data_IF_060754433773
#
_entry.id   IF_060754433773
#
_cell.length_a   1.000
_cell.length_b   1.000
_cell.length_c   1.000
_cell.angle_alpha   90.00
_cell.angle_beta   90.00
_cell.angle_gamma   90.00
#
_symmetry.space_group_name_H-M   'P 1'
#
loop_
_entity.id
_entity.type
_entity.pdbx_description
1 polymer ?
#
# COMPACT_ATOMS: atom_id res chain seq x y z
N UNK A 1 24.51 4.45 28.96
CA UNK A 1 22.79 4.42 28.48
C UNK A 1 22.81 4.01 27.50
N UNK A 2 21.67 2.66 27.54
CA UNK A 2 21.82 1.74 26.63
C UNK A 2 21.53 2.09 25.33
N UNK A 3 22.41 2.07 24.82
CA UNK A 3 21.99 2.29 22.93
C UNK A 3 21.00 1.72 22.20
N UNK A 4 20.08 0.38 23.00
CA UNK A 4 18.82 -0.12 22.74
C UNK A 4 18.17 0.69 21.78
N UNK A 5 17.29 1.52 22.60
CA UNK A 5 16.38 2.70 22.20
C UNK A 5 16.93 3.38 21.18
N UNK A 6 17.69 3.55 21.00
CA UNK A 6 18.53 4.61 19.73
C UNK A 6 18.68 4.12 18.81
N UNK A 7 19.13 2.35 18.48
CA UNK A 7 19.49 1.51 17.67
C UNK A 7 17.80 1.06 17.04
N UNK A 8 17.15 0.79 17.61
CA UNK A 8 15.39 0.62 17.25
C UNK A 8 15.29 1.57 16.70
N UNK A 9 15.12 2.97 17.30
CA UNK A 9 14.17 3.97 16.57
C UNK A 9 15.41 3.97 15.04
N UNK A 10 16.21 3.90 14.86
CA UNK A 10 17.31 4.34 13.54
C UNK A 10 17.00 3.26 12.45
N UNK A 11 16.89 1.81 13.25
CA UNK A 11 16.48 1.03 12.21
C UNK A 11 15.08 1.00 11.83
N UNK A 12 14.19 1.25 12.59
CA UNK A 12 12.80 1.95 12.30
C UNK A 12 12.81 2.67 11.70
N UNK A 13 13.62 4.05 11.34
CA UNK A 13 13.70 5.10 10.58
C UNK A 13 14.06 4.32 9.45
N UNK A 14 15.37 4.02 9.21
CA UNK A 14 15.58 3.00 8.12
C UNK A 14 14.44 2.28 6.73
N UNK A 15 13.80 1.51 8.20
CA UNK A 15 12.79 0.36 7.52
C UNK A 15 11.51 1.50 6.36
N UNK A 16 11.60 2.52 7.34
CA UNK A 16 10.33 3.46 6.72
C UNK A 16 11.07 4.14 5.58
N UNK A 17 11.91 4.56 5.45
CA UNK A 17 12.39 5.23 4.11
C UNK A 17 12.60 3.86 3.32
N UNK A 18 13.36 2.81 2.98
CA UNK A 18 12.77 2.04 2.79
C UNK A 18 11.86 1.64 1.87
N UNK A 19 10.97 1.22 2.78
CA UNK A 19 9.67 1.02 2.67
C UNK A 19 9.03 1.99 1.49
N UNK A 20 9.33 3.61 1.77
CA UNK A 20 8.72 5.07 0.59
C UNK A 20 9.42 4.39 -0.40
N UNK A 21 10.55 4.29 -0.25
CA UNK A 21 11.34 3.87 -1.40
C UNK A 21 11.24 2.93 -2.53
N UNK A 22 10.67 1.79 -2.15
CA UNK A 22 10.64 0.69 -2.64
C UNK A 22 8.89 0.92 -3.23
N UNK A 23 7.46 1.43 -2.34
CA UNK A 23 6.67 2.14 -2.84
C UNK A 23 6.72 2.88 -4.04
N UNK A 24 7.41 3.93 -4.57
CA UNK A 24 7.78 4.54 -5.46
C UNK A 24 8.22 4.17 -6.53
N UNK A 25 9.15 3.37 -6.14
CA UNK A 25 9.59 2.24 -7.18
C UNK A 25 8.73 0.95 -7.60
N UNK A 26 7.51 1.35 -7.32
CA UNK A 26 6.91 -0.22 -7.30
C UNK A 26 7.10 -1.61 -6.98
N UNK A 27 7.82 -1.86 -6.15
CA UNK A 27 8.21 -3.13 -5.54
C UNK A 27 8.07 -3.01 -4.28
N UNK A 28 6.52 -3.77 -4.58
CA UNK A 28 5.47 -3.80 -3.51
C UNK A 28 5.65 -5.28 -2.52
N UNK A 29 6.45 -6.74 -3.34
CA UNK A 29 6.91 -7.42 -2.28
C UNK A 29 7.72 -7.23 -1.07
N UNK A 30 8.64 -5.92 -1.78
CA UNK A 30 9.86 -5.57 -0.93
C UNK A 30 9.63 -4.78 0.16
N UNK A 31 8.49 -3.60 -0.04
CA UNK A 31 7.65 -2.78 0.27
C UNK A 31 6.95 -3.52 1.37
N UNK A 32 5.90 -3.98 1.23
CA UNK A 32 5.36 -4.84 2.63
C UNK A 32 6.15 -5.62 3.16
N UNK A 33 7.14 -6.21 3.05
CA UNK A 33 8.46 -6.87 3.89
C UNK A 33 8.99 -5.77 4.34
N UNK A 34 8.95 -4.40 4.25
CA UNK A 34 9.97 -3.59 5.10
C UNK A 34 8.63 -3.05 6.34
N UNK A 35 7.24 -2.81 5.99
CA UNK A 35 6.16 -3.19 6.62
C UNK A 35 5.81 -3.86 7.38
N UNK A 36 6.20 -5.26 7.53
CA UNK A 36 5.64 -6.32 8.11
C UNK A 36 7.13 -6.51 9.42
N UNK A 37 8.46 -5.97 9.10
CA UNK A 37 9.47 -5.67 9.84
C UNK A 37 9.03 -4.26 11.45
N UNK A 38 8.53 -3.61 10.25
CA UNK A 38 7.93 -2.38 11.39
C UNK A 38 6.82 -2.36 12.32
N UNK A 39 6.08 -3.83 12.13
CA UNK A 39 4.68 -4.53 12.65
C UNK A 39 4.91 -4.05 13.95
N UNK A 40 6.71 -5.12 14.85
CA UNK A 40 6.21 -5.32 15.77
C UNK A 40 6.56 -4.11 17.05
N UNK A 41 7.39 -3.04 16.12
CA UNK A 41 7.52 -1.62 16.50
C UNK A 41 5.97 -1.01 16.50
N UNK A 42 5.20 -0.73 15.60
CA UNK A 42 3.87 -0.60 15.54
C UNK A 42 2.92 -1.10 16.86
N UNK A 43 2.99 -2.23 16.78
CA UNK A 43 2.05 -2.93 17.72
C UNK A 43 2.72 -2.55 19.12
N UNK A 44 3.98 -2.38 20.02
CA UNK A 44 4.48 -2.04 21.07
C UNK A 44 4.18 -0.62 21.24
N UNK A 45 3.99 0.21 20.51
CA UNK A 45 2.76 1.48 20.35
C UNK A 45 1.56 1.58 20.98
N UNK A 46 1.39 1.83 22.04
CA UNK A 46 -0.55 1.69 22.27
C UNK A 46 -0.86 2.92 21.64
N UNK A 47 -0.38 3.57 21.14
CA UNK A 47 -1.20 4.27 19.91
C UNK A 47 -1.55 3.87 18.67
N UNK A 48 -0.53 3.06 18.36
CA UNK A 48 -0.70 2.40 17.05
C UNK A 48 -1.23 1.13 16.74
N UNK A 49 -1.18 0.36 18.07
CA UNK A 49 -1.41 -1.15 18.12
C UNK A 49 -3.23 -1.28 17.63
N UNK A 50 -3.98 -0.17 18.16
CA UNK A 50 -5.55 -0.26 17.08
C UNK A 50 -5.77 0.18 16.01
N UNK A 51 -4.38 0.53 15.09
CA UNK A 51 -4.52 1.29 13.76
C UNK A 51 -3.51 0.63 12.81
N UNK A 52 -2.77 -0.22 13.29
CA UNK A 52 -1.89 -0.86 11.90
C UNK A 52 -2.67 -1.61 11.25
N UNK A 53 -3.69 -2.57 11.46
CA UNK A 53 -4.28 -3.41 10.46
C UNK A 53 -4.82 -2.42 9.60
N UNK A 54 -5.57 -1.32 9.76
CA UNK A 54 -6.14 -0.63 9.13
C UNK A 54 -5.12 0.06 8.13
N UNK A 55 -3.83 0.46 8.69
CA UNK A 55 -2.65 1.11 8.10
C UNK A 55 -2.29 0.49 6.68
N UNK A 56 -2.03 -0.73 7.48
CA UNK A 56 -1.60 -2.00 6.35
C UNK A 56 -2.23 -2.05 5.42
N UNK A 57 -3.67 -2.47 5.35
CA UNK A 57 -5.07 -3.02 4.50
C UNK A 57 -5.14 -1.37 3.64
N UNK A 58 -4.82 -0.21 4.03
CA UNK A 58 -4.71 1.01 3.38
C UNK A 58 -3.88 0.99 2.17
N UNK A 59 -2.15 0.75 2.67
CA UNK A 59 -1.35 0.46 2.26
C UNK A 59 -1.67 -0.32 0.94
N UNK A 60 -1.70 -1.60 1.44
CA UNK A 60 -2.03 -2.59 0.16
C UNK A 60 -2.84 -2.27 -0.62
N UNK A 61 -4.16 -1.73 -0.33
CA UNK A 61 -5.19 -1.20 -1.10
C UNK A 61 -4.87 -0.43 -1.79
N UNK A 62 -4.07 0.98 -1.35
CA UNK A 62 -3.53 1.74 -1.90
C UNK A 62 -2.10 1.11 -3.71
N UNK A 63 -1.30 -0.02 -2.83
CA UNK A 63 -0.24 -0.16 -4.17
C UNK A 63 -1.29 -0.89 -4.72
N UNK A 64 -2.52 -1.61 -4.94
CA UNK A 64 -3.18 -2.32 -5.87
C UNK A 64 -3.65 -1.56 -6.66
N UNK A 65 -4.31 -0.13 -6.74
CA UNK A 65 -4.82 0.33 -7.42
C UNK A 65 -4.20 0.95 -8.37
N UNK A 66 -2.67 1.79 -7.42
CA UNK A 66 -1.74 2.64 -8.08
C UNK A 66 -1.32 1.41 -9.04
N UNK A 67 -0.90 0.24 -9.08
CA UNK A 67 -0.26 -1.09 -9.79
C UNK A 67 -0.83 -0.96 -11.10
N UNK A 68 -2.39 -0.91 -10.78
CA UNK A 68 -3.45 -2.09 -11.89
C UNK A 68 -4.23 -0.62 -13.24
N UNK A 69 -4.00 0.79 -12.30
CA UNK A 69 -4.58 1.94 -13.04
C UNK A 69 -3.92 2.16 -14.53
N UNK A 70 -2.63 2.17 -14.96
CA UNK A 70 -2.10 2.06 -16.46
C UNK A 70 -2.64 0.78 -17.32
N UNK A 71 -3.52 0.13 -16.96
CA UNK A 71 -3.92 -1.51 -17.68
C UNK A 71 -5.13 -1.01 -17.63
N UNK A 72 -5.83 -1.39 -19.07
CA UNK A 72 -7.36 -1.69 -18.96
C UNK A 72 -7.71 -3.13 -19.09
N UNK A 73 -6.41 -3.79 -18.85
CA UNK A 73 -6.80 -5.68 -18.40
C UNK A 73 -5.46 -6.19 -17.88
N UNK A 74 -5.69 -6.58 -16.61
CA UNK A 74 -4.53 -7.44 -15.99
C UNK A 74 -4.60 -8.91 -15.72
N UNK A 75 -4.11 -9.69 -15.52
CA UNK A 75 -4.27 -11.05 -15.21
C UNK A 75 -3.60 -11.28 -13.44
N UNK A 76 -4.45 -11.61 -12.73
CA UNK A 76 -4.27 -11.82 -11.49
C UNK A 76 -3.07 -12.49 -11.16
N UNK A 77 -2.56 -13.30 -11.98
CA UNK A 77 -1.10 -14.67 -11.76
C UNK A 77 -0.18 -12.94 -11.70
N UNK A 78 0.07 -12.12 -12.50
CA UNK A 78 0.89 -11.34 -12.38
C UNK A 78 0.93 -10.49 -11.36
N UNK A 79 -0.55 -10.15 -11.12
CA UNK A 79 -0.48 -9.26 -9.55
C UNK A 79 -0.15 -10.01 -8.78
N UNK A 80 -0.59 -11.22 -8.66
CA UNK A 80 0.05 -11.71 -7.11
C UNK A 80 1.37 -12.01 -7.11
N UNK A 81 2.34 -12.11 -7.73
CA UNK A 81 3.52 -12.17 -8.22
C UNK A 81 4.34 -11.11 -7.64
N UNK A 82 4.00 -10.03 -8.07
CA UNK A 82 4.16 -8.82 -7.67
C UNK A 82 3.63 -8.21 -6.24
N UNK A 83 2.54 -8.81 -5.87
CA UNK A 83 2.27 -8.39 -4.76
C UNK A 83 3.21 -9.22 -3.65
N UNK A 84 3.82 -10.92 -3.87
CA UNK A 84 4.22 -11.50 -2.87
C UNK A 84 3.03 -12.69 -2.30
N UNK A 85 2.08 -12.78 -2.77
CA UNK A 85 0.85 -13.15 -2.59
C UNK A 85 -0.27 -14.16 -3.82
N UNK A 86 -1.10 -14.84 -2.76
CA UNK A 86 -1.52 -15.44 -3.62
C UNK A 86 -2.68 -15.33 -4.54
N UNK A 87 -3.79 -15.36 -5.75
CA UNK A 87 -4.37 -14.72 -7.01
C UNK A 87 -5.71 -14.97 -5.77
N UNK A 88 -5.99 -15.58 -4.97
CA UNK A 88 -7.23 -15.44 -3.94
C UNK A 88 -7.65 -14.24 -3.29
N UNK A 89 -6.26 -14.42 -2.78
CA UNK A 89 -6.31 -12.80 -1.91
C UNK A 89 -6.07 -11.03 -2.36
N UNK A 90 -5.80 -11.27 -3.82
CA UNK A 90 -5.96 -10.15 -5.04
C UNK A 90 -6.72 -10.11 -5.27
N UNK A 91 -8.15 -11.48 -5.48
CA UNK A 91 -9.47 -11.02 -6.20
C UNK A 91 -9.99 -11.13 -5.00
N UNK A 92 -9.99 -11.07 -3.80
CA UNK A 92 -10.85 -10.51 -2.52
C UNK A 92 -10.64 -8.79 -2.15
N UNK A 93 -9.28 -8.85 -2.37
CA UNK A 93 -8.63 -7.43 -2.18
C UNK A 93 -9.72 -6.76 -3.19
N UNK A 94 -9.34 -6.84 -4.45
CA UNK A 94 -9.82 -6.17 -5.73
C UNK A 94 -11.85 -6.26 -5.25
N UNK A 95 -12.11 -7.15 -5.07
CA UNK A 95 -14.03 -7.19 -4.61
C UNK A 95 -14.07 -6.81 -3.63
N UNK A 96 -13.16 -5.97 -2.47
CA UNK A 96 -13.52 -5.37 -1.63
C UNK A 96 -13.43 -4.06 -2.34
N UNK A 97 -12.21 -3.80 -3.30
CA UNK A 97 -12.26 -2.36 -3.22
C UNK A 97 -13.23 -1.65 -4.57
N UNK A 98 -13.85 -2.70 -5.54
CA UNK A 98 -15.16 -2.63 -6.26
C UNK A 98 -16.31 -2.40 -5.13
N UNK A 99 -16.37 -3.35 -4.03
CA UNK A 99 -17.78 -3.09 -3.48
C UNK A 99 -17.78 -1.73 -2.73
N UNK A 100 -16.29 -0.98 -2.18
CA UNK A 100 -16.24 0.10 -1.33
C UNK A 100 -16.63 1.43 -2.59
N UNK A 101 -16.65 1.23 -3.79
CA UNK A 101 -16.56 1.98 -5.07
C UNK A 101 -15.36 2.75 -5.00
N UNK A 102 -14.16 2.05 -4.53
CA UNK A 102 -12.92 2.79 -4.75
C UNK A 102 -11.75 2.68 -5.93
N UNK A 103 -12.78 1.43 -6.97
CA UNK A 103 -11.95 1.53 -7.94
C UNK A 103 -13.53 0.96 -9.07
N UNK A 104 -13.62 1.23 -10.33
CA UNK A 104 -14.59 0.67 -11.49
C UNK A 104 -13.73 -0.57 -12.03
N UNK A 105 -14.04 -1.68 -11.83
CA UNK A 105 -13.34 -2.61 -12.10
C UNK A 105 -14.57 -3.91 -12.75
N UNK A 106 -14.23 -4.66 -13.66
CA UNK A 106 -14.90 -6.16 -13.24
C UNK A 106 -13.82 -7.16 -13.46
N UNK A 107 -14.22 -8.28 -12.70
CA UNK A 107 -13.62 -9.47 -12.62
C UNK A 107 -14.13 -10.74 -12.89
N UNK A 108 -13.23 -11.25 -13.88
CA UNK A 108 -13.00 -12.51 -14.59
C UNK A 108 -12.79 -13.18 -13.76
N UNK A 109 -13.35 -14.26 -13.03
CA UNK A 109 -12.95 -15.49 -11.98
C UNK A 109 -12.55 -16.57 -12.70
N UNK A 110 -12.96 -16.56 -14.14
CA UNK A 110 -12.65 -18.10 -14.96
C UNK A 110 -11.12 -17.65 -15.65
N UNK A 111 -10.86 -17.02 -16.47
CA UNK A 111 -9.63 -16.47 -16.71
C UNK A 111 -8.61 -15.62 -15.61
N UNK A 112 -9.22 -14.92 -14.53
CA UNK A 112 -8.05 -14.94 -13.64
C UNK A 112 -7.84 -13.73 -13.94
N UNK A 113 -8.55 -12.88 -14.63
CA UNK A 113 -7.79 -11.19 -15.28
C UNK A 113 -9.05 -10.61 -14.68
N UNK A 114 -8.40 -9.12 -14.21
CA UNK A 114 -9.28 -8.05 -13.91
C UNK A 114 -9.21 -6.98 -15.16
N UNK A 115 -10.82 -7.04 -15.64
CA UNK A 115 -11.01 -5.69 -16.55
C UNK A 115 -11.21 -4.10 -16.18
N UNK A 116 -10.43 -3.24 -16.38
CA UNK A 116 -10.87 -1.85 -16.19
C UNK A 116 -11.80 -1.01 -17.22
N UNK A 117 -12.60 -0.30 -17.00
CA UNK A 117 -12.95 0.63 -18.01
C UNK A 117 -11.89 1.49 -18.81
N UNK A 118 -11.86 1.56 -20.00
CA UNK A 118 -11.17 2.73 -21.02
C UNK A 118 -11.47 3.98 -20.53
N UNK A 119 -10.54 4.74 -19.63
CA UNK A 119 -11.22 5.81 -19.50
C UNK A 119 -11.11 6.97 -20.83
N UNK A 120 -11.85 7.11 -21.51
CA UNK A 120 -12.06 7.85 -22.81
C UNK A 120 -11.70 8.98 -22.58
N UNK A 121 -11.03 9.60 -22.40
CA UNK A 121 -10.83 11.02 -23.03
C UNK A 121 -11.23 12.43 -22.15
N UNK A 122 -10.45 13.24 -20.95
CA UNK A 122 -10.53 14.70 -20.99
C UNK A 122 -9.37 14.37 -19.83
N UNK A 123 -8.20 15.02 -19.34
CA UNK A 123 -7.25 15.33 -18.77
C UNK A 123 -7.56 16.02 -17.14
N UNK A 124 -8.59 14.94 -16.33
CA UNK A 124 -8.72 14.71 -15.26
C UNK A 124 -7.78 13.38 -14.65
N UNK A 125 -6.92 13.79 -14.23
CA UNK A 125 -6.38 13.14 -13.22
C UNK A 125 -7.37 12.00 -12.05
N UNK A 126 -7.41 11.12 -11.68
CA UNK A 126 -8.40 10.46 -10.29
C UNK A 126 -8.02 11.76 -9.48
N UNK A 127 -9.37 12.32 -9.28
CA UNK A 127 -8.65 13.34 -8.08
C UNK A 127 -8.38 12.26 -6.56
N UNK A 128 -8.51 11.26 -6.77
CA UNK A 128 -7.82 10.55 -5.24
C UNK A 128 -6.14 10.27 -5.95
N UNK A 129 -5.63 10.55 -6.95
CA UNK A 129 -4.53 10.64 -6.85
C UNK A 129 -4.09 12.08 -6.46
N UNK A 130 -4.04 13.06 -6.50
CA UNK A 130 -3.58 14.39 -5.91
C UNK A 130 -4.06 14.29 -4.15
N UNK A 131 -5.22 14.12 -3.70
CA UNK A 131 -5.60 13.84 -2.80
C UNK A 131 -4.33 12.94 -1.62
N UNK A 132 -4.16 11.72 -2.73
CA UNK A 132 -2.94 10.55 -1.99
C UNK A 132 -1.64 10.37 -1.84
N UNK A 133 -1.07 11.94 -2.42
CA UNK A 133 0.16 12.64 -2.20
C UNK A 133 0.49 13.49 -1.20
N UNK A 134 -0.94 14.00 -0.99
CA UNK A 134 -1.24 14.77 0.23
C UNK A 134 -1.55 13.79 1.44
N UNK A 135 -2.00 12.95 1.35
CA UNK A 135 -2.33 11.55 2.75
C UNK A 135 -0.74 10.68 3.31
N UNK A 136 -0.07 10.65 2.38
CA UNK A 136 0.72 9.87 2.31
C UNK A 136 2.06 11.01 2.49
N UNK A 137 2.52 12.40 2.13
CA UNK A 137 2.67 13.04 3.35
C UNK A 137 2.41 13.62 4.12
N UNK A 138 1.32 13.57 4.64
CA UNK A 138 0.57 13.68 6.18
C UNK A 138 1.14 11.92 6.70
N UNK A 139 1.12 10.91 6.43
CA UNK A 139 1.59 10.12 7.33
C UNK A 139 3.29 10.22 7.47
N UNK A 140 4.07 10.73 6.18
CA UNK A 140 5.47 11.08 6.17
C UNK A 140 6.15 12.06 7.49
N UNK A 141 4.76 12.72 7.31
CA UNK A 141 4.80 13.95 8.82
C UNK A 141 4.66 13.68 9.94
N UNK A 142 3.68 12.67 10.09
CA UNK A 142 3.27 12.32 11.02
C UNK A 142 4.94 11.23 11.61
N UNK A 143 5.08 10.72 10.90
CA UNK A 143 6.60 10.11 10.93
C UNK A 143 7.73 10.76 11.19
N UNK A 144 7.89 12.00 10.64
CA UNK A 144 8.48 13.10 11.16
C UNK A 144 8.14 13.57 12.70
N UNK A 145 7.13 13.01 13.33
CA UNK A 145 6.70 14.47 14.38
C UNK A 145 6.53 13.18 15.30
N UNK A 146 7.18 11.73 15.22
CA UNK A 146 7.07 10.75 16.18
C UNK A 146 8.79 10.89 16.15
N UNK A 147 9.69 10.81 15.04
CA UNK A 147 10.67 10.78 14.96
C UNK A 147 11.80 12.45 15.83
N UNK A 148 11.12 13.26 15.55
CA UNK A 148 11.55 14.69 15.72
C UNK A 148 11.96 15.05 16.98
N UNK A 149 10.83 14.54 17.49
CA UNK A 149 10.39 15.36 18.92
C UNK A 149 10.84 14.45 20.43
#
# INVERSE_FOLDING_TARGET
MDNQNFHFYLDSALEVKELVRDFYLRRYCSCFRHLDNLREWLLADIYFFNHYETLYNKIRNRALIVYTEPFVAVGLQRVAVVFGTNIEAIEKQLLALINTNQIQADVDSINKVVHFPRHEGNGSFPQGLQSSVAEFDQVHSVVKHILYS
#
